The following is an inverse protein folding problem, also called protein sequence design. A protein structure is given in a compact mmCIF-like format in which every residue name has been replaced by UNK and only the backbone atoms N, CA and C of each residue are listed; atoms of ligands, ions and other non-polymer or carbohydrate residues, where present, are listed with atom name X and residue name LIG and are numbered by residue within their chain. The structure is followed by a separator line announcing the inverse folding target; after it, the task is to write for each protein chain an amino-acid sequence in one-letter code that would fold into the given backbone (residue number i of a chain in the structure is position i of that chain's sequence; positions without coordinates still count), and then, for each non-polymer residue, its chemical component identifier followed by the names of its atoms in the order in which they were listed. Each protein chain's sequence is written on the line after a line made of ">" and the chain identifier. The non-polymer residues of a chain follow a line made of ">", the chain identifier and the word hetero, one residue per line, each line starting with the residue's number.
data_IF_009275404588
#
_entry.id   IF_009275404588
#
_cell.length_a   1.000
_cell.length_b   1.000
_cell.length_c   1.000
_cell.angle_alpha   90.00
_cell.angle_beta   90.00
_cell.angle_gamma   90.00
#
_symmetry.space_group_name_H-M   'P 1'
#
loop_
_entity.id
_entity.type
_entity.pdbx_description
1 polymer ?
#
# COMPACT_ATOMS: atom_id res chain seq x y z
N UNK A 1 22.39 36.19 21.31
CA UNK A 1 20.60 36.76 21.10
C UNK A 1 19.45 35.49 21.43
N UNK A 2 18.84 35.63 22.34
CA UNK A 2 17.70 35.11 22.27
C UNK A 2 16.78 35.75 22.09
N UNK A 3 15.97 34.91 21.24
CA UNK A 3 14.55 35.34 20.41
C UNK A 3 13.43 34.74 21.07
N UNK A 4 12.39 34.72 22.05
CA UNK A 4 11.37 34.23 22.30
C UNK A 4 9.69 35.04 21.58
N UNK A 5 8.99 34.27 21.12
CA UNK A 5 7.38 34.73 21.01
C UNK A 5 7.05 34.25 21.68
N UNK A 6 6.47 35.09 22.25
CA UNK A 6 4.99 34.83 23.66
C UNK A 6 3.85 34.33 23.22
N UNK A 7 3.40 35.54 22.40
CA UNK A 7 1.92 35.73 21.70
C UNK A 7 2.29 35.26 19.80
N UNK A 8 1.76 34.89 19.65
CA UNK A 8 1.67 34.50 17.71
C UNK A 8 -0.04 34.62 17.21
N UNK A 9 -1.15 35.20 17.79
CA UNK A 9 -2.17 35.02 17.48
C UNK A 9 -2.96 33.27 17.74
N UNK A 10 -2.35 32.58 18.44
CA UNK A 10 -2.18 30.97 18.79
C UNK A 10 -1.97 29.98 17.53
N UNK A 11 -1.26 30.80 16.62
CA UNK A 11 -0.76 30.10 15.27
C UNK A 11 0.45 29.16 15.76
N UNK A 12 1.14 29.20 16.95
CA UNK A 12 2.03 28.19 17.11
C UNK A 12 1.26 26.78 18.18
N UNK A 13 0.15 27.18 18.47
CA UNK A 13 -1.06 26.17 19.68
C UNK A 13 -1.39 25.78 18.14
N UNK A 14 -1.92 26.12 16.77
CA UNK A 14 -2.73 25.55 15.94
C UNK A 14 -1.43 24.19 15.01
N UNK A 15 -0.38 25.12 14.75
CA UNK A 15 0.90 24.26 14.55
C UNK A 15 0.81 23.20 14.95
N UNK A 16 1.08 23.30 16.54
CA UNK A 16 1.44 22.06 17.43
C UNK A 16 0.38 20.96 17.78
N UNK A 17 -1.20 21.15 17.46
CA UNK A 17 -2.42 20.37 17.21
C UNK A 17 -2.00 20.02 15.86
N UNK A 18 -1.97 20.31 14.94
CA UNK A 18 -1.61 20.11 13.74
C UNK A 18 -0.78 18.87 13.32
N UNK A 19 0.34 19.32 13.73
CA UNK A 19 1.84 17.96 13.79
C UNK A 19 1.61 16.50 14.70
N UNK A 20 0.39 16.94 15.68
CA UNK A 20 -0.20 16.12 16.71
C UNK A 20 -0.99 15.10 15.44
N UNK A 21 -1.99 15.68 14.35
CA UNK A 21 -2.96 15.27 13.96
C UNK A 21 -2.42 14.60 13.04
N UNK A 22 -1.08 15.07 12.25
CA UNK A 22 -0.44 14.64 11.16
C UNK A 22 0.57 13.12 11.45
N UNK A 23 0.36 13.05 13.21
CA UNK A 23 1.34 11.68 13.57
C UNK A 23 0.15 10.77 13.35
N UNK A 24 -1.08 11.29 14.13
CA UNK A 24 -2.53 10.09 14.16
C UNK A 24 -2.43 9.60 12.52
N UNK A 25 -2.60 10.64 11.60
CA UNK A 25 -2.43 10.74 9.97
C UNK A 25 -1.56 9.65 9.36
N UNK A 26 -0.50 9.49 10.21
CA UNK A 26 0.98 8.78 9.71
C UNK A 26 0.39 7.33 9.93
N UNK A 27 -0.24 7.26 11.53
CA UNK A 27 -0.62 5.89 12.26
C UNK A 27 -1.93 5.12 11.21
N UNK A 28 -2.42 5.75 11.01
CA UNK A 28 -3.83 5.30 9.76
C UNK A 28 -3.27 5.18 8.72
N UNK A 29 -2.53 5.59 7.89
CA UNK A 29 -1.57 5.61 6.92
C UNK A 29 -0.95 4.19 6.82
N UNK A 30 0.08 3.93 7.56
CA UNK A 30 0.47 2.72 8.00
C UNK A 30 -0.49 1.58 8.44
N UNK A 31 -1.53 1.79 9.37
CA UNK A 31 -2.55 0.90 8.91
C UNK A 31 -3.31 0.65 7.73
N UNK A 32 -3.42 1.45 6.32
CA UNK A 32 -4.24 0.78 5.70
C UNK A 32 -3.26 0.59 5.00
N UNK A 33 -2.15 0.78 4.73
CA UNK A 33 -0.70 0.01 4.50
C UNK A 33 -1.03 -2.01 4.15
N UNK A 34 -1.32 -1.93 6.13
CA UNK A 34 -1.42 -3.43 6.47
C UNK A 34 -2.25 -3.64 6.04
N UNK A 35 -3.95 -3.22 5.99
CA UNK A 35 -4.86 -3.34 5.72
C UNK A 35 -4.54 -3.93 4.24
N UNK A 36 -4.18 -3.25 2.93
CA UNK A 36 -4.06 -3.36 1.83
C UNK A 36 -2.80 -4.52 1.22
N UNK A 37 -1.96 -4.60 1.89
CA UNK A 37 -0.65 -5.56 1.46
C UNK A 37 -1.58 -6.94 2.17
N UNK A 38 -2.65 -7.31 3.28
CA UNK A 38 -3.45 -8.58 3.77
C UNK A 38 -4.41 -8.82 2.91
N UNK A 39 -5.21 -7.60 1.92
CA UNK A 39 -5.93 -7.88 1.22
C UNK A 39 -5.31 -8.54 -0.51
N UNK A 40 -4.12 -8.39 -0.51
CA UNK A 40 -3.06 -8.57 -1.34
C UNK A 40 -2.72 -9.53 -1.71
N UNK A 41 -2.22 -10.39 -0.48
CA UNK A 41 -1.89 -11.22 -0.09
C UNK A 41 -2.84 -12.57 -0.04
N UNK A 42 -4.20 -12.07 0.61
CA UNK A 42 -5.33 -12.91 0.30
C UNK A 42 -6.04 -13.28 -0.69
N UNK A 43 -5.80 -12.32 -1.71
CA UNK A 43 -6.08 -12.42 -3.13
C UNK A 43 -5.33 -13.21 -4.02
N UNK A 44 -3.86 -13.35 -3.93
CA UNK A 44 -2.70 -14.09 -4.40
C UNK A 44 -3.10 -15.32 -3.91
N UNK A 45 -3.24 -15.56 -2.79
CA UNK A 45 -3.30 -17.47 -2.21
C UNK A 45 -4.64 -17.35 -2.80
N UNK A 46 -5.66 -16.89 -2.57
CA UNK A 46 -7.02 -17.70 -3.39
C UNK A 46 -6.92 -17.89 -4.56
N UNK A 47 -6.26 -17.03 -5.31
CA UNK A 47 -5.71 -16.94 -6.91
C UNK A 47 -5.13 -18.35 -7.58
N UNK A 48 -3.19 -18.79 -6.11
CA UNK A 48 -2.77 -19.89 -6.65
C UNK A 48 -4.03 -21.09 -6.29
N UNK A 49 -4.75 -21.10 -5.62
CA UNK A 49 -5.80 -22.26 -5.39
C UNK A 49 -6.61 -22.65 -6.17
N UNK A 50 -7.16 -20.89 -6.72
CA UNK A 50 -7.90 -21.36 -8.20
C UNK A 50 -7.56 -21.94 -9.36
N UNK A 51 -6.00 -21.18 -9.73
CA UNK A 51 -5.22 -21.96 -10.65
C UNK A 51 -5.05 -23.04 -10.45
N UNK A 52 -4.81 -24.20 -9.40
CA UNK A 52 -4.72 -25.21 -8.63
C UNK A 52 -5.82 -26.37 -8.92
N UNK A 53 -6.82 -25.81 -8.64
CA UNK A 53 -8.01 -26.55 -9.36
C UNK A 53 -8.29 -25.99 -10.67
N UNK A 54 -8.17 -25.22 -11.58
CA UNK A 54 -7.89 -25.55 -12.91
C UNK A 54 -7.40 -26.13 -13.45
N UNK A 55 -5.98 -26.69 -13.40
CA UNK A 55 -4.89 -27.23 -13.78
C UNK A 55 -5.84 -28.71 -13.46
N UNK A 56 -5.74 -28.93 -12.08
CA UNK A 56 -6.89 -30.18 -11.64
C UNK A 56 -7.91 -30.85 -12.64
N UNK A 57 -8.55 -29.54 -13.24
CA UNK A 57 -9.90 -30.23 -13.85
C UNK A 57 -9.13 -30.39 -15.81
N UNK A 58 -8.59 -29.40 -16.30
CA UNK A 58 -7.80 -29.52 -17.19
C UNK A 58 -7.05 -30.95 -17.39
N UNK A 59 -6.45 -31.33 -16.05
CA UNK A 59 -5.83 -32.75 -16.25
C UNK A 59 -6.60 -33.80 -16.64
N UNK A 60 -8.47 -33.74 -15.88
CA UNK A 60 -8.88 -35.08 -16.07
C UNK A 60 -9.78 -34.48 -17.35
N UNK A 61 -9.38 -33.31 -18.24
CA UNK A 61 -9.91 -33.04 -19.78
C UNK A 61 -9.25 -33.93 -20.72
N UNK A 62 -7.82 -33.80 -20.49
CA UNK A 62 -6.58 -34.63 -21.44
C UNK A 62 -6.99 -36.06 -21.02
N UNK A 63 -6.75 -36.46 -20.18
CA UNK A 63 -6.76 -37.94 -19.84
C UNK A 63 -8.02 -38.25 -20.65
N UNK A 64 -9.13 -37.41 -20.61
CA UNK A 64 -10.32 -38.15 -21.47
C UNK A 64 -10.43 -37.86 -22.77
N UNK A 65 -9.61 -36.97 -23.03
CA UNK A 65 -9.26 -36.54 -24.66
C UNK A 65 -8.30 -37.81 -25.40
N UNK A 66 -6.94 -38.16 -24.20
CA UNK A 66 -6.09 -39.35 -24.41
C UNK A 66 -6.96 -40.37 -24.67
N UNK A 67 -7.82 -40.76 -23.73
CA UNK A 67 -8.66 -41.99 -24.62
C UNK A 67 -9.53 -42.25 -25.23
N UNK A 68 -10.23 -40.79 -25.80
CA UNK A 68 -10.92 -40.28 -26.39
C UNK A 68 -10.12 -41.44 -28.25
N UNK A 69 -8.89 -40.69 -27.89
CA UNK A 69 -7.99 -40.55 -29.49
C UNK A 69 -7.30 -42.39 -29.20
N UNK A 70 -7.35 -42.57 -28.16
CA UNK A 70 -7.10 -44.41 -28.38
C UNK A 70 -8.09 -44.93 -29.07
N UNK A 71 -9.45 -44.84 -28.22
CA UNK A 71 -10.25 -45.39 -29.00
C UNK A 71 -10.70 -45.09 -30.81
N UNK A 72 -10.45 -43.88 -30.73
CA UNK A 72 -10.61 -43.72 -32.46
C UNK A 72 -9.87 -43.96 -33.22
N UNK A 73 -8.22 -44.48 -32.77
CA UNK A 73 -7.32 -44.64 -33.36
C UNK A 73 -7.78 -46.46 -33.67
N UNK A 74 -8.30 -47.22 -32.32
CA UNK A 74 -8.17 -48.46 -32.34
C UNK A 74 -9.44 -48.61 -34.10
N UNK A 75 -10.30 -48.00 -33.82
CA UNK A 75 -11.55 -48.06 -34.56
C UNK A 75 -11.02 -47.50 -36.18
N UNK A 76 -10.11 -47.04 -36.32
CA UNK A 76 -9.64 -46.50 -37.76
C UNK A 76 -8.92 -47.71 -38.16
N UNK A 77 -7.91 -48.28 -37.51
CA UNK A 77 -7.22 -49.65 -37.64
C UNK A 77 -8.31 -50.84 -37.92
N UNK A 78 -9.71 -50.79 -37.76
CA UNK A 78 -10.11 -51.87 -37.77
C UNK A 78 -11.14 -51.38 -38.85
N UNK A 79 -10.75 -49.72 -39.57
CA UNK A 79 -11.74 -49.50 -40.44
C UNK A 79 -13.33 -49.06 -40.09
N UNK A 80 -13.74 -48.98 -38.85
CA UNK A 80 -15.11 -48.86 -38.52
C UNK A 80 -15.40 -46.84 -38.52
N UNK A 81 -13.80 -45.96 -38.55
CA UNK A 81 -13.94 -44.59 -38.58
C UNK A 81 -12.84 -44.53 -39.55
N UNK A 82 -13.12 -42.70 -39.84
CA UNK A 82 -12.63 -41.94 -40.86
C UNK A 82 -11.32 -41.76 -40.59
N UNK A 83 -10.06 -41.23 -41.69
CA UNK A 83 -9.01 -40.69 -41.11
C UNK A 83 -9.24 -39.27 -40.58
N UNK A 84 -10.46 -38.73 -40.87
CA UNK A 84 -11.13 -37.46 -40.75
C UNK A 84 -11.01 -36.95 -38.99
N UNK A 85 -11.70 -38.14 -38.34
CA UNK A 85 -11.93 -38.43 -37.22
C UNK A 85 -11.10 -38.84 -36.46
N UNK A 86 -9.88 -39.59 -36.87
CA UNK A 86 -8.71 -40.08 -36.28
C UNK A 86 -8.03 -38.45 -36.04
N UNK A 87 -7.98 -37.47 -37.30
CA UNK A 87 -7.11 -36.47 -37.25
C UNK A 87 -8.04 -34.87 -36.41
N UNK A 88 -9.23 -35.12 -36.54
CA UNK A 88 -9.67 -34.47 -35.60
C UNK A 88 -9.64 -34.70 -33.87
N UNK A 89 -9.38 -36.36 -33.23
CA UNK A 89 -9.10 -36.68 -32.29
C UNK A 89 -7.70 -36.40 -31.64
N UNK A 90 -7.08 -36.09 -32.26
CA UNK A 90 -5.54 -35.51 -32.73
C UNK A 90 -5.45 -34.39 -31.97
N UNK A 91 -6.35 -33.16 -32.79
CA UNK A 91 -6.49 -31.78 -32.82
C UNK A 91 -6.35 -31.73 -31.58
N UNK A 92 -7.70 -32.27 -30.99
CA UNK A 92 -8.48 -31.97 -29.74
C UNK A 92 -8.08 -32.10 -28.35
N UNK A 93 -7.01 -33.39 -28.40
CA UNK A 93 -5.62 -33.89 -27.53
C UNK A 93 -4.98 -32.73 -27.57
N UNK A 94 -4.21 -32.57 -28.37
CA UNK A 94 -3.23 -31.76 -28.62
C UNK A 94 -3.67 -30.25 -28.16
N UNK A 95 -4.79 -29.71 -28.51
CA UNK A 95 -5.34 -28.28 -27.58
C UNK A 95 -5.61 -28.75 -26.35
N UNK A 96 -5.72 -29.73 -26.17
CA UNK A 96 -6.16 -29.83 -24.61
C UNK A 96 -4.57 -30.03 -23.81
N UNK A 97 -3.78 -30.75 -24.49
CA UNK A 97 -2.17 -30.53 -23.81
C UNK A 97 -1.60 -28.87 -23.65
N UNK A 98 -2.00 -28.61 -24.76
CA UNK A 98 -1.44 -27.25 -24.85
C UNK A 98 -2.07 -26.20 -23.51
N UNK A 99 -3.70 -26.28 -23.64
CA UNK A 99 -4.03 -25.83 -22.40
C UNK A 99 -3.61 -26.17 -21.07
N UNK A 100 -3.11 -27.67 -20.82
CA UNK A 100 -2.47 -27.80 -19.36
C UNK A 100 -1.10 -27.43 -19.52
N UNK A 101 -0.38 -27.21 -20.37
CA UNK A 101 0.93 -26.95 -20.18
C UNK A 101 0.64 -24.85 -19.78
N UNK A 102 0.21 -24.45 -20.64
CA UNK A 102 -0.39 -22.67 -20.39
C UNK A 102 -0.93 -22.75 -18.97
N UNK A 103 -1.70 -23.51 -18.24
CA UNK A 103 -2.13 -23.20 -17.09
C UNK A 103 -1.12 -24.15 -16.08
N UNK A 104 -0.07 -24.87 -16.29
CA UNK A 104 1.11 -24.87 -15.42
C UNK A 104 1.60 -23.54 -15.39
N UNK A 105 2.16 -22.87 -16.51
CA UNK A 105 2.41 -21.67 -16.54
C UNK A 105 1.84 -20.69 -15.52
N UNK A 106 0.58 -21.20 -15.46
CA UNK A 106 -0.24 -19.89 -14.59
C UNK A 106 -0.23 -20.04 -13.04
N UNK A 107 -0.12 -21.19 -13.04
CA UNK A 107 0.37 -22.19 -11.42
C UNK A 107 1.36 -21.67 -11.23
N UNK A 108 2.77 -21.76 -11.80
CA UNK A 108 3.95 -21.13 -11.46
C UNK A 108 4.29 -19.83 -11.06
N UNK A 109 3.96 -19.28 -12.18
CA UNK A 109 3.25 -17.82 -12.09
C UNK A 109 2.70 -17.18 -10.74
N UNK A 110 1.97 -17.28 -10.65
CA UNK A 110 0.99 -16.98 -9.60
C UNK A 110 1.34 -17.37 -8.03
N UNK A 111 2.73 -18.72 -7.96
CA UNK A 111 3.16 -18.76 -6.83
C UNK A 111 4.42 -18.30 -6.62
N UNK A 112 5.18 -17.74 -7.93
CA UNK A 112 6.50 -16.70 -7.81
C UNK A 112 5.11 -15.53 -7.10
N UNK A 113 4.03 -15.02 -7.42
CA UNK A 113 3.60 -14.04 -7.57
C UNK A 113 3.39 -13.92 -5.70
N UNK A 114 3.56 -14.66 -5.10
CA UNK A 114 2.59 -15.32 -3.70
C UNK A 114 3.85 -15.29 -2.79
N UNK A 115 4.81 -15.78 -3.34
CA UNK A 115 6.22 -16.19 -2.62
C UNK A 115 7.31 -14.47 -2.76
N UNK A 116 6.71 -13.90 -3.42
CA UNK A 116 7.10 -12.36 -3.45
C UNK A 116 6.61 -11.49 -2.46
N UNK A 117 5.38 -11.96 -2.66
CA UNK A 117 4.60 -11.04 -1.32
C UNK A 117 4.66 -11.39 -0.28
N UNK A 118 4.86 -12.64 0.10
CA UNK A 118 5.41 -12.93 1.46
C UNK A 118 7.11 -12.52 1.77
N UNK A 119 8.03 -12.15 0.98
CA UNK A 119 9.39 -11.77 0.92
C UNK A 119 10.17 -12.76 0.88
N UNK A 120 9.55 -13.95 0.64
CA UNK A 120 10.79 -15.19 0.97
C UNK A 120 11.82 -15.36 0.00
N UNK A 121 13.05 -15.64 0.32
CA UNK A 121 14.41 -15.37 -0.29
C UNK A 121 14.29 -16.21 -2.04
N UNK A 122 14.13 -16.90 -1.51
CA UNK A 122 13.45 -18.59 -2.75
C UNK A 122 12.47 -18.33 -3.23
N UNK A 123 12.23 -17.37 -4.23
CA UNK A 123 10.50 -16.83 -4.95
C UNK A 123 10.11 -18.24 -5.55
N UNK A 124 10.89 -18.84 -5.87
CA UNK A 124 10.29 -20.64 -7.04
C UNK A 124 10.08 -21.51 -5.47
N UNK A 125 10.23 -21.38 -4.62
CA UNK A 125 10.36 -22.55 -3.04
C UNK A 125 8.92 -22.78 -3.38
N UNK A 126 8.97 -24.61 -3.12
CA UNK A 126 6.89 -24.59 -3.18
C UNK A 126 6.70 -24.32 -1.43
N UNK A 127 5.88 -23.92 -1.77
CA UNK A 127 4.73 -23.56 -0.59
C UNK A 127 3.57 -24.13 -0.24
N UNK A 128 4.20 -25.24 0.79
CA UNK A 128 2.58 -26.02 1.16
C UNK A 128 1.07 -25.27 0.98
N UNK A 129 0.56 -25.50 0.47
CA UNK A 129 -1.35 -24.96 0.89
C UNK A 129 -2.06 -25.73 1.41
N UNK A 130 -2.61 -25.64 2.16
CA UNK A 130 -3.75 -26.55 3.61
C UNK A 130 -5.17 -26.46 2.37
N UNK A 131 -5.00 -25.61 2.33
CA UNK A 131 -6.61 -25.23 1.58
C UNK A 131 -6.86 -26.20 0.04
N UNK A 132 -7.51 -26.93 -0.34
CA UNK A 132 -7.93 -27.42 -1.41
C UNK A 132 -9.19 -26.56 -2.01
N UNK A 133 -10.07 -25.89 -1.22
CA UNK A 133 -11.53 -25.57 -1.59
C UNK A 133 -11.25 -23.70 -1.45
N UNK A 134 -12.55 -23.04 -2.03
CA UNK A 134 -12.74 -21.52 -1.54
C UNK A 134 -14.25 -22.07 -1.05
N UNK A 135 -14.21 -21.60 0.06
CA UNK A 135 -15.39 -21.47 0.79
C UNK A 135 -16.00 -20.22 1.21
N UNK A 136 -16.89 -19.56 0.73
CA UNK A 136 -17.60 -18.08 0.44
C UNK A 136 -18.25 -18.06 1.78
N UNK A 137 -18.11 -16.71 2.39
CA UNK A 137 -19.12 -17.08 4.00
C UNK A 137 -20.40 -16.09 3.07
N UNK A 138 -21.57 -17.06 2.96
CA UNK A 138 -22.51 -16.73 2.53
C UNK A 138 -23.63 -15.54 3.54
N UNK A 139 -22.96 -15.39 4.51
CA UNK A 139 -23.62 -14.09 5.57
C UNK A 139 -23.13 -13.38 6.06
N UNK A 140 -23.25 -12.17 5.23
CA UNK A 140 -22.87 -11.05 5.15
C UNK A 140 -23.71 -9.71 6.01
N UNK A 141 -24.32 -9.84 7.12
CA UNK A 141 -24.87 -8.43 7.23
C UNK A 141 -24.98 -7.12 6.81
N UNK A 142 -25.67 -7.04 5.85
CA UNK A 142 -25.14 -5.32 5.15
C UNK A 142 -25.45 -3.68 5.94
N UNK A 143 -26.40 -4.19 7.13
CA UNK A 143 -26.19 -3.25 7.73
C UNK A 143 -25.30 -2.85 8.98
N UNK A 144 -24.84 -4.13 9.21
CA UNK A 144 -23.33 -4.44 10.38
C UNK A 144 -22.31 -3.82 9.62
N UNK A 145 -22.13 -4.54 8.25
CA UNK A 145 -21.05 -4.07 7.50
C UNK A 145 -21.10 -2.58 7.28
N UNK A 146 -22.28 -1.86 6.92
CA UNK A 146 -22.55 -0.41 6.49
C UNK A 146 -21.32 0.23 8.23
N UNK A 147 -22.36 -0.31 9.30
CA UNK A 147 -22.13 0.72 10.39
C UNK A 147 -20.86 0.53 10.58
N UNK A 148 -19.85 -1.10 10.45
CA UNK A 148 -18.68 -1.17 10.57
C UNK A 148 -17.88 -0.20 9.64
N UNK A 149 -18.20 -0.01 8.12
CA UNK A 149 -17.25 0.99 7.59
C UNK A 149 -17.32 1.94 7.96
N UNK A 150 -18.64 2.81 8.68
CA UNK A 150 -18.34 3.81 9.11
C UNK A 150 -17.36 4.36 10.27
N UNK A 151 -17.10 3.42 10.93
CA UNK A 151 -16.26 3.74 12.43
C UNK A 151 -15.00 3.20 11.68
N UNK A 152 -14.81 2.16 11.30
CA UNK A 152 -13.66 1.43 11.10
C UNK A 152 -13.08 1.41 9.73
N UNK A 153 -13.07 2.08 8.62
CA UNK A 153 -12.69 1.82 7.15
C UNK A 153 -11.27 3.11 7.29
N UNK A 154 -10.40 2.68 7.04
CA UNK A 154 -9.35 3.18 7.17
C UNK A 154 -8.96 4.32 6.38
N UNK A 155 -9.67 4.54 5.22
CA UNK A 155 -9.78 5.46 4.14
C UNK A 155 -10.81 6.58 4.72
N UNK A 156 -12.00 6.37 5.24
CA UNK A 156 -12.86 7.45 5.88
C UNK A 156 -11.99 8.33 6.80
N UNK A 157 -11.54 7.13 7.79
CA UNK A 157 -10.81 7.86 9.06
C UNK A 157 -9.79 8.82 8.82
N UNK A 158 -8.96 8.04 7.38
CA UNK A 158 -7.90 9.36 7.16
C UNK A 158 -8.48 10.78 6.49
N UNK A 159 -9.54 10.37 5.84
CA UNK A 159 -10.79 11.61 5.08
C UNK A 159 -11.09 12.79 6.51
N UNK A 160 -11.53 12.29 7.32
CA UNK A 160 -11.59 13.02 8.80
C UNK A 160 -10.76 13.55 8.97
N UNK A 161 -9.28 12.87 9.07
CA UNK A 161 -8.33 13.63 9.56
C UNK A 161 -7.62 14.51 8.59
N UNK A 162 -7.53 14.58 7.55
CA UNK A 162 -7.59 15.66 6.38
C UNK A 162 -8.29 17.09 6.30
N UNK A 163 -9.69 16.25 6.78
CA UNK A 163 -10.59 17.60 7.08
C UNK A 163 -10.25 18.43 8.36
N UNK A 164 -9.91 17.82 9.19
CA UNK A 164 -9.16 18.38 10.83
C UNK A 164 -7.99 19.41 10.98
N UNK A 165 -6.88 18.82 9.80
CA UNK A 165 -5.38 19.05 9.47
C UNK A 165 -5.90 20.34 8.59
N UNK A 166 -6.76 20.36 7.66
CA UNK A 166 -7.49 21.27 7.06
C UNK A 166 -7.68 22.90 7.70
N UNK A 167 -8.70 22.39 8.80
CA UNK A 167 -9.38 23.18 9.70
C UNK A 167 -8.02 24.15 10.40
N UNK A 168 -7.32 23.14 10.89
CA UNK A 168 -6.33 23.85 11.82
C UNK A 168 -5.32 24.92 10.84
N UNK A 169 -5.11 24.65 9.38
CA UNK A 169 -4.14 25.10 8.53
C UNK A 169 -5.26 26.90 8.20
N UNK A 170 -6.66 26.76 7.96
CA UNK A 170 -7.28 27.75 8.51
C UNK A 170 -6.79 28.70 9.80
N UNK A 171 -6.83 27.88 10.50
CA UNK A 171 -7.09 28.98 11.97
C UNK A 171 -5.77 29.41 12.09
N UNK A 172 -4.41 28.78 11.92
CA UNK A 172 -3.00 29.24 11.55
C UNK A 172 -2.41 30.07 10.74
N UNK A 173 -3.61 30.44 9.50
CA UNK A 173 -3.73 31.18 8.54
C UNK A 173 -4.48 32.23 9.37
N UNK A 174 -5.95 32.35 9.61
CA UNK A 174 -6.50 33.09 10.69
C UNK A 174 -5.40 34.41 11.71
N UNK A 175 -4.60 33.05 12.94
CA UNK A 175 -3.69 33.83 13.46
C UNK A 175 -3.28 35.02 13.01
N UNK A 176 -2.59 34.91 11.91
CA UNK A 176 -1.92 36.23 11.55
C UNK A 176 -2.84 37.53 11.34
N UNK A 177 -3.56 37.49 11.56
CA UNK A 177 -4.60 38.65 11.57
C UNK A 177 -4.61 39.09 13.42
N UNK A 178 -4.11 39.00 14.29
CA UNK A 178 -3.70 38.75 15.90
C UNK A 178 -2.55 39.55 15.77
N UNK A 179 -2.03 40.55 16.94
CA UNK A 179 -1.44 40.94 17.04
C UNK A 179 -0.08 39.64 17.57
N UNK A 180 1.32 40.34 17.07
CA UNK A 180 2.49 39.23 17.47
C UNK A 180 3.01 40.00 18.78
N UNK A 181 3.23 39.17 19.56
CA UNK A 181 4.35 39.43 20.64
C UNK A 181 5.95 39.22 21.16
N UNK A 182 6.87 39.25 20.78
CA UNK A 182 8.29 38.54 20.66
C UNK A 182 9.20 39.57 21.83
N UNK A 183 9.83 38.99 22.54
CA UNK A 183 11.08 39.04 23.51
C UNK A 183 12.31 38.62 22.55
N UNK A 184 13.03 39.87 22.67
CA UNK A 184 14.44 39.65 22.16
C UNK A 184 15.49 40.06 23.34
N UNK A 185 16.09 39.43 23.65
CA UNK A 185 17.47 39.51 24.43
C UNK A 185 18.98 39.18 23.90
N UNK A 186 19.78 40.17 24.41
CA UNK A 186 20.63 39.26 23.58
C UNK A 186 22.39 40.02 24.44
N UNK A 187 23.00 39.79 24.16
CA UNK A 187 24.87 40.24 25.25
C UNK A 187 25.43 40.28 24.09
N UNK A 188 26.01 41.45 23.73
CA UNK A 188 26.69 42.08 22.58
C UNK A 188 28.47 42.89 23.30
N UNK A 189 29.40 42.09 22.59
CA UNK A 189 30.62 42.69 22.26
C UNK A 189 30.63 43.25 21.44
N UNK A 190 31.15 44.37 20.77
CA UNK A 190 31.73 44.94 19.83
C UNK A 190 33.28 45.81 20.15
N UNK A 191 34.07 45.46 19.25
CA UNK A 191 35.40 46.78 19.01
C UNK A 191 35.36 46.73 17.66
N UNK A 192 35.69 48.13 17.94
CA UNK A 192 35.84 48.88 16.38
C UNK A 192 37.01 49.63 16.51
N UNK A 193 38.15 49.40 15.58
CA UNK A 193 39.69 49.36 15.37
C UNK A 193 39.40 50.79 14.53
N UNK A 194 40.08 51.99 14.43
CA UNK A 194 39.73 53.06 13.92
C UNK A 194 40.94 53.78 13.59
N UNK A 195 41.46 53.76 12.56
CA UNK A 195 43.07 54.25 11.60
C UNK A 195 43.16 55.34 11.76
N UNK A 196 42.16 56.47 12.09
CA UNK A 196 41.54 58.29 11.92
C UNK A 196 41.00 58.66 12.98
N UNK A 197 41.06 59.76 13.96
CA UNK A 197 40.81 60.00 15.04
C UNK A 197 41.55 60.01 16.20
N UNK A 198 40.79 60.60 17.44
CA UNK A 198 41.46 60.48 18.55
C UNK A 198 41.28 59.30 19.66
N UNK A 199 40.59 57.97 18.89
CA UNK A 199 40.78 57.40 19.90
C UNK A 199 41.12 55.87 18.80
N UNK A 200 41.87 54.87 18.78
CA UNK A 200 42.32 54.10 18.18
C UNK A 200 41.42 52.64 18.78
N UNK A 201 40.93 52.94 19.76
CA UNK A 201 39.82 51.59 19.78
C UNK A 201 38.81 51.59 20.63
N UNK A 202 37.37 51.33 20.00
CA UNK A 202 36.37 51.53 21.11
C UNK A 202 35.70 49.85 21.20
N UNK A 203 35.59 49.69 22.38
CA UNK A 203 35.05 48.92 23.19
C UNK A 203 33.46 49.15 23.06
N UNK A 204 32.46 48.38 23.01
CA UNK A 204 31.01 48.45 23.28
C UNK A 204 30.82 47.22 24.39
N UNK A 205 30.38 47.06 25.12
CA UNK A 205 29.87 45.70 26.26
C UNK A 205 28.39 46.14 26.20
N UNK A 206 27.23 45.51 25.94
CA UNK A 206 25.88 45.77 26.13
C UNK A 206 24.83 45.31 26.02
N UNK A 207 24.37 44.94 27.33
CA UNK A 207 23.08 44.13 26.79
C UNK A 207 21.84 45.00 26.15
N UNK A 208 21.32 43.69 25.31
CA UNK A 208 20.12 44.83 24.76
C UNK A 208 18.79 43.67 24.98
N UNK A 209 17.67 44.27 25.10
CA UNK A 209 16.36 43.53 25.62
C UNK A 209 15.51 44.74 24.37
N UNK A 210 14.36 43.95 24.37
CA UNK A 210 13.05 44.53 23.41
C UNK A 210 11.77 43.73 23.65
N UNK A 211 11.44 44.44 23.40
CA UNK A 211 9.70 43.89 23.06
C UNK A 211 9.24 44.36 21.69
N UNK A 212 8.98 43.21 20.54
CA UNK A 212 8.55 43.54 19.19
C UNK A 212 6.90 43.13 19.47
N UNK A 213 5.84 44.34 19.11
CA UNK A 213 4.46 44.18 19.15
C UNK A 213 3.87 43.67 17.63
#
# INVERSE_FOLDING_TARGET
>A
NVNWTVFDGLGIQATYDKLRELQNLGELNTRMTIEDFVADLSSEYYNLIRQKIRLRNLRSTLELSRERLRIVEERYYIGSMSRLDLQQAQVDFNADSSNVLNQLEQVHTSRIRLNRLMALEDVEEQVQIKDSLITPNPFLDEVELWKSTLTSNSSLLIAKKNQVISELDYKKIKSRNYPYVKLNAGYGYTANWYEVGTTDLQRRLGLNYGVTV
#
